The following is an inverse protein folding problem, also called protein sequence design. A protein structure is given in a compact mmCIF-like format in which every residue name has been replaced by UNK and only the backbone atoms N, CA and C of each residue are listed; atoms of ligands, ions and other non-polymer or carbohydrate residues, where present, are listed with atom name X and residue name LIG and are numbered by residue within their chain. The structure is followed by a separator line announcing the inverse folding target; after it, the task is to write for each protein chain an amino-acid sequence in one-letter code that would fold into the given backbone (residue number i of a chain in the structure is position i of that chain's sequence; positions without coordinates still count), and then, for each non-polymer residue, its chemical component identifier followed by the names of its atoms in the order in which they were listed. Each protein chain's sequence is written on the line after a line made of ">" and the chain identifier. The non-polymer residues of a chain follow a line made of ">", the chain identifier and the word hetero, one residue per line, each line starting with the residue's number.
data_IF_114848505610
#
_entry.id   IF_114848505610
#
_cell.length_a   1.000
_cell.length_b   1.000
_cell.length_c   1.000
_cell.angle_alpha   90.00
_cell.angle_beta   90.00
_cell.angle_gamma   90.00
#
_symmetry.space_group_name_H-M   'P 1'
#
loop_
_entity.id
_entity.type
_entity.pdbx_description
1 polymer ?
#
# COMPACT_ATOMS: atom_id res chain seq x y z
N UNK A 1 12.03 12.01 -16.31
CA UNK A 1 11.14 12.10 -17.52
C UNK A 1 10.12 13.61 -17.63
N UNK A 2 9.81 13.44 -18.99
CA UNK A 2 9.29 14.80 -19.62
C UNK A 2 7.83 14.11 -19.83
N UNK A 3 7.02 14.79 -18.77
CA UNK A 3 5.29 14.36 -19.59
C UNK A 3 4.42 15.78 -19.98
N UNK A 4 3.75 15.38 -20.66
CA UNK A 4 2.55 16.87 -20.79
C UNK A 4 1.08 16.04 -20.34
N UNK A 5 0.67 16.86 -19.89
CA UNK A 5 -0.29 16.67 -19.09
C UNK A 5 -1.17 18.48 -19.56
N UNK A 6 -2.62 17.47 -19.69
CA UNK A 6 -3.64 18.54 -20.18
C UNK A 6 -4.06 18.84 -18.70
N UNK A 7 -3.95 20.42 -18.41
CA UNK A 7 -4.83 21.38 -17.31
C UNK A 7 -5.40 22.09 -17.70
N UNK A 8 -7.08 22.35 -17.21
CA UNK A 8 -8.22 23.14 -17.17
C UNK A 8 -7.05 24.46 -16.89
N UNK A 9 -7.86 25.58 -17.83
CA UNK A 9 -7.17 26.89 -17.77
C UNK A 9 -7.30 27.74 -16.57
N UNK A 10 -8.28 27.13 -15.81
CA UNK A 10 -8.10 27.68 -14.71
C UNK A 10 -7.22 27.64 -13.47
N UNK A 11 -7.11 26.63 -13.52
CA UNK A 11 -6.39 25.38 -12.86
C UNK A 11 -4.63 26.34 -12.89
N UNK A 12 -4.21 26.78 -14.14
CA UNK A 12 -2.78 26.90 -14.90
C UNK A 12 -2.44 28.46 -14.15
N UNK A 13 -4.07 29.67 -14.31
CA UNK A 13 -3.42 30.81 -13.71
C UNK A 13 -3.57 30.87 -12.51
N UNK A 14 -4.29 29.95 -11.33
CA UNK A 14 -4.06 29.82 -10.06
C UNK A 14 -2.35 29.18 -9.89
N UNK A 15 -2.11 28.19 -10.62
CA UNK A 15 -0.82 27.57 -10.60
C UNK A 15 0.19 28.50 -10.74
N UNK A 16 -0.14 29.70 -11.69
CA UNK A 16 0.84 30.49 -11.93
C UNK A 16 0.77 31.25 -11.16
N UNK A 17 -0.40 32.07 -10.55
CA UNK A 17 0.18 33.21 -9.21
C UNK A 17 0.20 32.28 -7.87
N UNK A 18 0.22 31.19 -7.59
CA UNK A 18 0.80 30.38 -6.78
C UNK A 18 2.33 30.40 -6.72
N UNK A 19 2.50 30.39 -7.57
CA UNK A 19 4.27 29.86 -8.22
C UNK A 19 5.26 30.86 -8.06
N UNK A 20 4.30 32.20 -8.51
CA UNK A 20 4.65 33.72 -8.65
C UNK A 20 4.89 34.09 -7.00
N UNK A 21 3.69 33.34 -6.12
CA UNK A 21 4.04 34.17 -4.55
C UNK A 21 4.60 33.28 -4.10
N UNK A 22 5.21 31.89 -4.23
CA UNK A 22 6.24 31.04 -3.77
C UNK A 22 7.55 31.41 -4.55
N UNK A 23 7.74 32.58 -5.02
CA UNK A 23 9.01 32.69 -5.86
C UNK A 23 9.76 31.30 -6.23
N UNK A 24 8.64 30.22 -7.36
CA UNK A 24 8.89 29.50 -7.81
C UNK A 24 8.51 29.01 -9.05
N UNK A 25 8.90 27.91 -10.24
CA UNK A 25 8.70 28.19 -11.46
C UNK A 25 7.57 26.92 -11.47
N UNK A 26 6.82 27.39 -12.72
CA UNK A 26 5.65 26.59 -12.62
C UNK A 26 5.46 24.81 -12.70
N UNK A 27 6.47 24.38 -13.32
CA UNK A 27 7.00 22.97 -13.31
C UNK A 27 7.56 22.35 -11.86
N UNK A 28 8.31 23.68 -11.33
CA UNK A 28 8.43 22.77 -9.78
C UNK A 28 7.63 23.01 -8.92
N UNK A 29 6.65 23.89 -8.85
CA UNK A 29 5.44 23.86 -7.94
C UNK A 29 4.52 22.67 -8.27
N UNK A 30 4.33 22.55 -9.86
CA UNK A 30 3.63 21.27 -10.12
C UNK A 30 4.01 20.18 -9.55
N UNK A 31 5.13 20.24 -9.84
CA UNK A 31 5.99 18.54 -9.14
C UNK A 31 5.55 18.41 -7.71
N UNK A 32 5.58 19.17 -6.74
CA UNK A 32 5.87 19.98 -5.37
C UNK A 32 4.49 19.48 -4.71
N UNK A 33 3.24 19.91 -5.81
CA UNK A 33 2.12 19.69 -5.34
C UNK A 33 1.55 18.24 -5.96
N UNK A 34 1.76 17.65 -7.18
CA UNK A 34 2.09 16.07 -7.69
C UNK A 34 2.60 15.15 -6.45
N UNK A 35 3.71 15.53 -6.09
CA UNK A 35 4.62 14.54 -4.68
C UNK A 35 4.22 14.74 -3.72
N UNK A 36 3.57 15.59 -3.44
CA UNK A 36 2.47 15.80 -2.33
C UNK A 36 1.16 15.19 -2.10
N UNK A 37 0.41 15.69 -3.33
CA UNK A 37 -0.80 14.59 -3.59
C UNK A 37 -0.44 13.51 -3.04
N UNK A 38 0.15 12.03 -3.89
CA UNK A 38 1.08 11.16 -3.91
C UNK A 38 1.17 10.78 -2.48
N UNK A 39 2.24 11.40 -1.83
CA UNK A 39 2.30 11.42 -0.68
C UNK A 39 1.24 11.38 0.46
N UNK A 40 0.09 11.86 0.31
CA UNK A 40 -0.99 11.79 1.07
C UNK A 40 -1.80 10.39 0.77
N UNK A 41 -1.75 9.82 -0.64
CA UNK A 41 -2.24 8.69 -0.86
C UNK A 41 -1.43 7.63 -0.31
N UNK A 42 -0.42 7.46 -0.68
CA UNK A 42 0.50 6.54 0.29
C UNK A 42 -0.24 6.29 1.86
N UNK A 43 -0.31 7.54 2.48
CA UNK A 43 -0.60 7.58 4.11
C UNK A 43 -2.07 6.77 3.89
N UNK A 44 -3.06 6.96 3.10
CA UNK A 44 -4.20 6.57 3.18
C UNK A 44 -3.97 5.09 2.38
N UNK A 45 -3.57 4.28 2.11
CA UNK A 45 -3.00 3.00 1.32
C UNK A 45 -1.82 2.46 2.23
N UNK A 46 -1.37 3.17 3.49
CA UNK A 46 -0.93 2.73 4.60
C UNK A 46 -1.26 2.82 5.74
N UNK A 47 -2.64 3.03 6.04
CA UNK A 47 -3.35 1.79 6.97
C UNK A 47 -3.62 0.92 6.96
N UNK A 48 -2.34 0.14 7.58
CA UNK A 48 -1.75 -1.05 7.56
C UNK A 48 -2.37 -0.84 9.26
N UNK A 49 -4.27 -1.35 9.03
CA UNK A 49 -4.52 -1.56 10.03
C UNK A 49 -4.31 -2.85 10.30
N UNK A 50 -3.69 -3.32 11.88
CA UNK A 50 -2.98 -4.57 11.91
C UNK A 50 -4.52 -5.64 11.65
N UNK A 51 -5.07 -6.13 10.47
CA UNK A 51 -6.09 -6.85 10.75
C UNK A 51 -5.97 -8.46 11.37
N UNK A 52 -6.76 -8.40 12.60
CA UNK A 52 -6.44 -8.58 13.33
C UNK A 52 -7.49 -9.96 13.04
N UNK A 53 -6.85 -11.13 12.45
CA UNK A 53 -7.47 -12.18 11.51
C UNK A 53 -7.44 -13.41 12.87
N UNK A 54 -8.89 -13.68 12.92
CA UNK A 54 -8.84 -14.51 14.45
C UNK A 54 -7.66 -15.91 14.50
N UNK A 55 -6.44 -15.61 14.93
CA UNK A 55 -6.06 -16.64 15.48
C UNK A 55 -6.85 -17.87 16.41
N UNK A 56 -7.34 -19.24 15.47
CA UNK A 56 -7.82 -20.21 15.89
C UNK A 56 -6.63 -20.74 16.74
N UNK A 57 -6.36 -20.59 17.88
CA UNK A 57 -5.16 -21.11 18.73
C UNK A 57 -6.38 -22.66 19.42
N UNK A 58 -5.96 -23.66 18.77
CA UNK A 58 -6.14 -24.97 19.48
C UNK A 58 -5.06 -25.23 20.28
N UNK A 59 -5.42 -24.36 21.95
CA UNK A 59 -4.47 -24.56 22.95
C UNK A 59 -4.35 -26.40 23.46
N UNK A 60 -3.58 -26.57 22.75
CA UNK A 60 -3.14 -28.47 22.85
C UNK A 60 -1.55 -28.03 21.76
N UNK A 61 -0.72 -28.99 22.74
CA UNK A 61 0.59 -29.58 21.43
C UNK A 61 -0.24 -29.81 20.58
N UNK A 62 0.41 -29.37 19.48
CA UNK A 62 0.30 -30.19 17.52
C UNK A 62 0.31 -31.42 18.03
N UNK A 63 -0.49 -32.54 17.89
CA UNK A 63 -0.98 -33.87 17.97
C UNK A 63 -0.50 -34.61 17.10
N UNK A 64 -0.25 -33.54 15.74
CA UNK A 64 0.77 -34.29 14.58
C UNK A 64 2.42 -33.29 14.13
N UNK A 65 3.35 -33.74 14.76
CA UNK A 65 4.55 -33.38 14.13
C UNK A 65 5.08 -33.36 12.80
N UNK A 66 4.97 -32.12 12.56
CA UNK A 66 4.73 -31.89 11.22
C UNK A 66 6.15 -32.11 10.29
N UNK A 67 6.79 -32.51 11.14
CA UNK A 67 8.33 -33.07 10.71
C UNK A 67 8.71 -34.64 10.33
N UNK A 68 7.51 -35.16 10.63
CA UNK A 68 7.38 -36.85 10.52
C UNK A 68 5.99 -36.65 9.23
N UNK A 69 6.23 -36.61 8.28
CA UNK A 69 5.19 -36.94 7.01
C UNK A 69 5.03 -38.17 7.02
N UNK A 70 5.82 -39.11 7.08
CA UNK A 70 5.42 -40.62 6.47
C UNK A 70 4.44 -40.72 7.97
N UNK A 71 4.19 -40.59 9.61
CA UNK A 71 3.22 -40.64 9.93
C UNK A 71 2.35 -40.10 9.62
N UNK A 72 1.90 -38.97 9.23
CA UNK A 72 0.96 -38.51 8.44
C UNK A 72 -0.14 -39.14 7.55
N UNK A 73 0.94 -39.54 6.72
CA UNK A 73 0.32 -40.68 5.66
C UNK A 73 -0.17 -41.93 5.65
N UNK A 74 0.57 -42.61 6.80
CA UNK A 74 -0.08 -43.65 7.64
C UNK A 74 -1.56 -43.78 8.04
N UNK A 75 -1.38 -42.71 8.61
CA UNK A 75 -2.82 -42.18 9.53
C UNK A 75 -3.95 -42.17 8.32
N UNK A 76 -3.56 -41.87 7.67
CA UNK A 76 -4.73 -41.17 6.15
C UNK A 76 -5.10 -42.38 5.45
N UNK A 77 -3.88 -43.52 4.81
CA UNK A 77 -4.10 -44.85 4.39
C UNK A 77 -5.13 -45.49 5.06
N UNK A 78 -5.27 -45.42 6.66
CA UNK A 78 -5.60 -46.23 7.85
C UNK A 78 -6.75 -46.41 7.83
N UNK A 79 -7.66 -44.99 7.18
CA UNK A 79 -8.73 -44.57 7.35
C UNK A 79 -9.63 -44.41 5.63
N UNK A 80 -9.34 -45.16 4.95
CA UNK A 80 -9.57 -45.51 3.33
C UNK A 80 -10.22 -46.89 3.19
#
# INVERSE_FOLDING_TARGET
>A
MRTTINLPPKLLEETKVQAKANNVTLSSYVEEAVRAALKKEARISTEDTPVNLPSFDCGGPALVDLSNKEAVWAVLDDHS
#
